data_IF_615900771796
#
_entry.id   IF_615900771796
#
_cell.length_a   1.000
_cell.length_b   1.000
_cell.length_c   1.000
_cell.angle_alpha   90.00
_cell.angle_beta   90.00
_cell.angle_gamma   90.00
#
_symmetry.space_group_name_H-M   'P 1'
#
loop_
_entity.id
_entity.type
_entity.pdbx_description
1 polymer ?
#
# COMPACT_ATOMS: atom_id res chain seq x y z
N UNK A 1 -19.81 6.21 -7.52
CA UNK A 1 -19.69 4.55 -8.51
C UNK A 1 -19.59 3.56 -6.96
N UNK A 2 -20.19 2.24 -6.84
CA UNK A 2 -20.35 1.26 -6.21
C UNK A 2 -18.73 0.45 -5.79
N UNK A 3 -18.13 0.72 -7.10
CA UNK A 3 -16.85 -0.11 -6.66
C UNK A 3 -16.01 0.64 -5.59
N UNK A 4 -15.77 1.64 -5.95
CA UNK A 4 -14.38 2.39 -4.83
C UNK A 4 -14.79 2.40 -4.03
N UNK A 5 -16.39 2.26 -3.61
CA UNK A 5 -16.86 2.39 -2.10
C UNK A 5 -16.35 0.84 -1.56
N UNK A 6 -16.51 -0.68 -2.28
CA UNK A 6 -16.67 -1.73 -1.99
C UNK A 6 -15.03 -1.92 -1.49
N UNK A 7 -14.09 -1.70 -2.35
CA UNK A 7 -12.60 -1.09 -2.60
C UNK A 7 -12.26 -0.38 -1.04
N UNK A 8 -12.63 0.75 -0.54
CA UNK A 8 -12.50 1.42 0.18
C UNK A 8 -12.89 0.82 1.79
N UNK A 9 -14.12 0.01 1.92
CA UNK A 9 -14.74 -1.25 2.93
C UNK A 9 -13.78 -1.90 3.00
N UNK A 10 -13.64 -2.96 2.04
CA UNK A 10 -12.50 -4.03 2.16
C UNK A 10 -11.08 -3.20 3.21
N UNK A 11 -10.14 -2.12 2.31
CA UNK A 11 -9.00 -1.38 3.20
C UNK A 11 -9.82 -1.23 4.57
N UNK A 12 -10.65 -0.72 4.98
CA UNK A 12 -10.78 -0.41 6.00
C UNK A 12 -11.03 -1.70 7.14
N UNK A 13 -11.46 -3.02 6.41
CA UNK A 13 -11.35 -3.70 7.18
C UNK A 13 -10.13 -4.61 7.44
N UNK A 14 -9.69 -4.88 6.65
CA UNK A 14 -7.70 -5.21 6.40
C UNK A 14 -7.34 -4.12 7.46
N UNK A 15 -7.34 -3.06 7.70
CA UNK A 15 -6.53 -2.01 8.44
C UNK A 15 -6.99 -2.41 9.72
N UNK A 16 -8.40 -2.59 9.55
CA UNK A 16 -8.72 -3.41 11.12
C UNK A 16 -8.64 -4.35 11.87
N UNK A 17 -8.29 -5.54 11.43
CA UNK A 17 -7.88 -6.47 11.17
C UNK A 17 -6.13 -6.47 11.52
N UNK A 18 -5.53 -5.97 10.47
CA UNK A 18 -4.24 -5.42 11.26
C UNK A 18 -3.63 -4.64 11.99
N UNK A 19 -4.55 -4.06 12.30
CA UNK A 19 -4.35 -2.69 13.87
C UNK A 19 -4.57 -3.85 14.81
N UNK A 20 -5.42 -4.80 15.03
CA UNK A 20 -5.65 -6.03 16.15
C UNK A 20 -4.74 -7.00 16.51
N UNK A 21 -3.67 -7.28 14.96
CA UNK A 21 -3.10 -8.05 14.95
C UNK A 21 -1.75 -7.56 15.65
N UNK A 22 -1.30 -5.72 15.65
CA UNK A 22 0.10 -5.25 15.67
C UNK A 22 -0.55 -4.96 17.90
N UNK A 23 -1.29 -4.53 17.93
CA UNK A 23 -1.50 -5.11 19.21
C UNK A 23 -1.56 -5.36 20.04
N UNK A 24 -1.91 -7.26 19.76
CA UNK A 24 -1.59 -8.40 20.48
C UNK A 24 -0.22 -8.41 20.00
N UNK A 25 1.36 -7.64 19.25
CA UNK A 25 2.09 -8.09 19.13
C UNK A 25 2.75 -7.00 20.28
N UNK A 26 2.42 -6.18 20.46
CA UNK A 26 2.77 -5.11 21.34
C UNK A 26 2.49 -5.29 22.54
N UNK A 27 1.45 -6.13 23.00
CA UNK A 27 1.15 -7.07 24.01
C UNK A 27 2.41 -7.59 24.72
N UNK A 28 2.80 -8.42 23.48
CA UNK A 28 3.69 -9.46 23.84
C UNK A 28 5.07 -8.48 24.23
N UNK A 29 5.63 -8.22 23.63
CA UNK A 29 6.37 -7.01 23.04
C UNK A 29 6.48 -6.47 24.32
N UNK A 30 5.90 -6.14 25.28
CA UNK A 30 5.57 -5.59 27.01
C UNK A 30 5.94 -6.81 28.08
N UNK A 31 5.50 -7.72 27.72
CA UNK A 31 6.02 -9.32 28.67
C UNK A 31 7.27 -9.32 28.25
N UNK A 32 7.95 -9.45 27.51
CA UNK A 32 9.27 -10.01 26.81
C UNK A 32 10.23 -8.84 27.33
N UNK A 33 11.82 -9.52 27.75
CA UNK A 33 12.71 -9.52 28.03
C UNK A 33 13.24 -8.02 26.86
N UNK A 34 13.36 -6.49 27.44
CA UNK A 34 13.68 -6.02 26.53
C UNK A 34 15.47 -5.96 26.41
N UNK A 35 15.90 -6.93 25.49
CA UNK A 35 17.38 -7.10 25.10
C UNK A 35 17.14 -7.41 23.73
N UNK A 36 18.61 -6.66 23.24
CA UNK A 36 18.68 -7.43 21.57
C UNK A 36 19.64 -8.09 21.82
N UNK A 37 19.74 -8.91 23.00
CA UNK A 37 20.60 -10.70 23.20
C UNK A 37 19.18 -11.53 22.99
N UNK A 38 17.87 -10.71 22.74
CA UNK A 38 16.47 -11.86 23.47
C UNK A 38 16.18 -11.91 21.88
N UNK A 39 16.42 -13.16 21.36
CA UNK A 39 16.38 -13.42 19.95
C UNK A 39 14.16 -13.48 19.86
N UNK A 40 13.38 -13.73 20.58
CA UNK A 40 12.21 -13.57 20.48
C UNK A 40 12.01 -12.22 20.80
N UNK A 41 11.94 -11.29 21.39
CA UNK A 41 12.04 -10.16 21.38
C UNK A 41 11.86 -9.24 20.12
N UNK A 42 13.61 -9.39 19.26
CA UNK A 42 13.40 -9.01 18.44
C UNK A 42 12.64 -9.34 17.07
N UNK A 43 12.46 -10.67 17.35
CA UNK A 43 11.62 -11.49 15.97
C UNK A 43 10.18 -10.81 16.03
N UNK A 44 9.59 -10.48 17.89
CA UNK A 44 8.56 -9.44 17.47
C UNK A 44 8.65 -8.30 17.40
N UNK A 45 9.77 -7.54 17.35
CA UNK A 45 9.82 -5.92 17.17
C UNK A 45 9.95 -5.48 15.63
N UNK A 46 10.72 -6.84 14.52
CA UNK A 46 10.34 -7.40 13.34
C UNK A 46 8.90 -7.14 12.51
N UNK A 47 8.70 -8.24 13.47
CA UNK A 47 6.88 -8.41 12.87
C UNK A 47 5.88 -7.52 12.87
N UNK A 48 6.06 -6.57 14.56
CA UNK A 48 5.41 -4.93 14.78
C UNK A 48 5.78 -3.86 13.64
N UNK A 49 7.04 -4.08 13.59
CA UNK A 49 7.46 -3.01 11.98
C UNK A 49 7.05 -3.36 10.77
N UNK A 50 7.07 -4.77 9.90
CA UNK A 50 6.61 -4.88 8.96
C UNK A 50 4.76 -5.08 9.09
N UNK A 51 3.88 -4.96 10.00
CA UNK A 51 2.66 -4.87 10.63
C UNK A 51 2.25 -3.16 10.29
N UNK A 52 2.89 -2.65 10.83
CA UNK A 52 3.31 -0.61 10.90
C UNK A 52 3.26 -0.43 9.86
N UNK A 53 4.10 -1.03 9.20
CA UNK A 53 4.31 -0.66 7.43
C UNK A 53 3.42 -0.92 6.61
N UNK A 54 2.94 -2.00 6.48
CA UNK A 54 1.45 -2.53 6.32
C UNK A 54 0.42 -1.51 6.34
N UNK A 55 0.12 -1.61 7.11
CA UNK A 55 -1.23 -0.59 7.76
C UNK A 55 -0.45 1.01 7.13
N UNK A 56 0.17 1.61 7.68
CA UNK A 56 0.48 2.78 6.63
C UNK A 56 0.34 2.82 5.32
N UNK A 57 0.93 1.73 4.57
CA UNK A 57 0.46 1.31 2.94
C UNK A 57 -0.57 1.34 2.65
N UNK A 58 -1.64 0.53 3.87
CA UNK A 58 -3.40 0.56 3.31
C UNK A 58 -3.63 1.97 3.94
N UNK A 59 -3.24 3.01 4.57
CA UNK A 59 -3.85 4.15 4.60
C UNK A 59 -3.66 5.08 3.66
N UNK A 60 -2.68 4.88 2.89
CA UNK A 60 -1.79 6.08 1.87
C UNK A 60 -2.99 5.67 0.86
N UNK A 61 -3.58 3.96 0.53
CA UNK A 61 -3.83 3.82 -0.89
C UNK A 61 -5.37 4.08 -0.44
N UNK A 62 -5.84 4.07 1.07
CA UNK A 62 -7.76 4.60 1.18
C UNK A 62 -7.38 6.51 0.75
N UNK A 63 -6.40 6.93 1.50
CA UNK A 63 -6.28 8.30 1.10
C UNK A 63 -6.46 8.46 -0.62
N UNK A 64 -5.20 7.93 -1.28
CA UNK A 64 -5.28 8.06 -2.47
C UNK A 64 -6.61 7.42 -3.39
N UNK A 65 -7.26 6.54 -2.68
CA UNK A 65 -8.49 6.12 -3.51
C UNK A 65 -9.82 7.00 -2.82
N UNK A 66 -9.56 7.90 -2.53
CA UNK A 66 -10.91 8.92 -1.52
C UNK A 66 -10.37 9.88 -1.73
N UNK A 67 -9.67 10.51 -2.55
CA UNK A 67 -9.32 11.82 -3.15
C UNK A 67 -9.32 12.00 -4.46
N UNK A 68 -8.79 10.55 -5.30
CA UNK A 68 -9.48 10.41 -6.58
C UNK A 68 -10.61 10.12 -7.34
N UNK A 69 -11.77 10.30 -5.98
CA UNK A 69 -13.14 10.01 -6.28
C UNK A 69 -13.78 11.20 -7.53
N UNK A 70 -12.97 12.16 -7.60
CA UNK A 70 -13.08 13.25 -8.23
C UNK A 70 -12.15 13.38 -9.49
N UNK A 71 -11.22 12.67 -9.98
CA UNK A 71 -10.34 12.82 -10.84
C UNK A 71 -9.96 11.98 -11.64
N UNK A 72 -10.80 11.35 -12.41
CA UNK A 72 -10.19 9.94 -13.49
C UNK A 72 -9.17 10.60 -14.70
N UNK A 73 -7.95 10.69 -13.80
CA UNK A 73 -7.25 10.68 -14.66
C UNK A 73 -6.85 9.51 -15.57
N UNK A 74 -7.25 9.18 -17.17
CA UNK A 74 -7.04 7.51 -17.66
C UNK A 74 -5.37 8.52 -17.92
N UNK A 75 -4.32 7.25 -17.94
CA UNK A 75 -3.14 7.29 -18.46
C UNK A 75 -3.23 7.42 -20.17
N UNK A 76 -2.85 8.45 -20.82
CA UNK A 76 -2.42 8.38 -21.90
C UNK A 76 -1.11 7.91 -22.29
N UNK A 77 -0.50 7.99 -23.59
CA UNK A 77 0.47 8.15 -24.36
C UNK A 77 0.47 9.14 -24.22
N UNK A 78 2.10 9.45 -23.18
CA UNK A 78 2.70 10.87 -22.93
C UNK A 78 2.52 11.15 -21.82
N UNK A 79 1.57 10.69 -20.68
CA UNK A 79 1.63 10.76 -19.44
C UNK A 79 2.92 10.42 -18.61
N UNK A 80 3.30 11.19 -16.81
CA UNK A 80 4.13 10.39 -16.75
C UNK A 80 3.53 9.99 -15.51
N UNK A 81 3.55 8.34 -15.19
CA UNK A 81 2.72 8.18 -13.64
C UNK A 81 3.75 7.36 -12.72
N UNK A 82 2.84 8.00 -11.59
CA UNK A 82 3.41 8.04 -10.51
C UNK A 82 2.90 6.32 -10.13
N UNK A 83 3.69 5.53 -9.81
CA UNK A 83 3.34 3.83 -9.35
C UNK A 83 3.87 3.68 -7.68
N UNK A 84 3.25 2.77 -7.17
CA UNK A 84 3.28 2.56 -5.80
C UNK A 84 3.73 1.42 -5.45
N UNK A 85 4.31 0.91 -5.23
CA UNK A 85 5.10 -0.80 -5.09
C UNK A 85 4.36 -1.27 -4.15
N UNK A 86 3.62 -2.28 -3.87
CA UNK A 86 2.24 -2.97 -3.17
C UNK A 86 3.31 -3.81 -1.97
N UNK A 87 4.99 -4.28 -2.62
CA UNK A 87 5.67 -5.14 -1.72
C UNK A 87 6.40 -4.39 -0.45
N UNK A 88 7.41 -2.95 -1.46
CA UNK A 88 8.05 -2.41 -0.83
C UNK A 88 8.05 -1.06 -0.56
N UNK A 89 6.98 -0.79 -0.98
CA UNK A 89 6.41 1.07 -0.10
C UNK A 89 7.22 1.59 -1.16
N UNK A 90 7.27 1.95 -2.22
CA UNK A 90 8.55 2.69 -2.66
C UNK A 90 7.45 3.25 -3.62
N UNK A 91 7.71 4.38 -4.01
CA UNK A 91 7.29 5.76 -5.16
C UNK A 91 8.16 5.59 -6.54
N UNK A 92 7.80 5.07 -7.65
CA UNK A 92 8.53 5.59 -8.76
C UNK A 92 7.91 6.05 -9.17
N UNK A 93 8.93 7.12 -10.55
CA UNK A 93 7.74 7.84 -11.76
C UNK A 93 8.11 7.08 -12.79
N UNK A 94 7.27 6.88 -14.11
CA UNK A 94 7.74 6.35 -14.88
C UNK A 94 6.33 6.85 -16.03
N UNK A 95 7.71 7.03 -17.32
CA UNK A 95 6.48 7.62 -18.69
C UNK A 95 5.74 6.69 -19.10
N UNK A 96 4.67 6.59 -19.06
CA UNK A 96 3.79 5.71 -19.49
C UNK A 96 3.78 5.28 -21.17
N UNK A 97 4.66 5.82 -22.02
CA UNK A 97 5.26 5.51 -23.24
C UNK A 97 6.13 4.31 -23.22
N UNK A 98 6.81 4.21 -22.42
CA UNK A 98 7.53 3.41 -22.31
C UNK A 98 6.82 1.67 -21.88
N UNK A 99 5.83 1.75 -21.26
CA UNK A 99 5.24 0.62 -20.48
C UNK A 99 3.41 0.44 -21.00
N UNK A 100 3.70 0.02 -22.09
CA UNK A 100 2.05 -0.07 -22.51
C UNK A 100 0.57 -0.57 -21.42
N UNK A 101 1.10 -1.35 -20.43
CA UNK A 101 0.11 -1.96 -19.33
C UNK A 101 -0.23 -0.91 -18.57
N UNK A 102 0.61 -0.04 -18.26
CA UNK A 102 -0.11 1.71 -17.73
C UNK A 102 -1.39 1.96 -18.55
N UNK A 103 -1.15 2.55 -19.95
CA UNK A 103 -2.10 2.96 -20.54
C UNK A 103 -3.60 2.78 -20.63
N UNK A 104 -4.76 3.51 -20.75
CA UNK A 104 -5.68 3.30 -20.45
C UNK A 104 -5.93 3.03 -18.78
N UNK A 105 -5.42 2.85 -18.35
CA UNK A 105 -5.48 2.64 -16.62
C UNK A 105 -5.61 3.91 -16.00
N UNK A 106 -6.50 3.59 -14.85
CA UNK A 106 -6.77 5.13 -13.78
C UNK A 106 -6.17 5.06 -12.62
N UNK A 107 -6.01 5.81 -12.07
CA UNK A 107 -5.50 5.97 -10.66
C UNK A 107 -6.52 4.83 -9.70
N UNK A 108 -5.42 4.10 -8.87
CA UNK A 108 -6.32 3.22 -8.27
C UNK A 108 -6.03 2.10 -8.67
N UNK A 109 -5.71 2.13 -10.08
CA UNK A 109 -6.08 0.28 -11.00
C UNK A 109 -4.45 0.10 -9.91
N UNK A 110 -4.73 -1.44 -10.17
CA UNK A 110 -3.01 -2.39 -9.91
C UNK A 110 -2.92 -2.96 -11.32
N UNK A 111 -1.31 -2.73 -11.80
CA UNK A 111 -0.77 -3.15 -12.46
C UNK A 111 0.29 -3.91 -12.47
N UNK A 112 0.75 -4.82 -13.04
CA UNK A 112 1.69 -5.79 -12.87
C UNK A 112 2.80 -5.24 -14.47
N UNK A 113 3.70 -5.18 -13.53
CA UNK A 113 5.40 -4.59 -14.55
C UNK A 113 6.04 -5.40 -14.36
N UNK A 114 6.88 -5.76 -14.41
CA UNK A 114 8.57 -6.74 -14.17
C UNK A 114 8.59 -7.92 -13.05
N UNK A 115 7.50 -8.38 -13.05
CA UNK A 115 6.74 -9.56 -12.23
C UNK A 115 6.40 -8.67 -10.82
N UNK A 116 6.76 -7.50 -10.56
CA UNK A 116 6.43 -6.87 -9.51
C UNK A 116 4.62 -6.32 -9.49
N UNK A 117 3.60 -6.02 -8.87
CA UNK A 117 2.46 -5.42 -8.78
C UNK A 117 2.72 -4.19 -7.85
N UNK A 118 2.31 -2.88 -8.66
CA UNK A 118 2.00 -1.98 -8.83
C UNK A 118 1.30 -1.42 -8.86
N UNK A 119 0.71 -0.23 -7.68
CA UNK A 119 -0.57 0.64 -7.86
C UNK A 119 -0.33 1.93 -8.49
N UNK A 120 -1.25 2.74 -9.53
CA UNK A 120 -0.97 3.82 -10.01
C UNK A 120 -1.46 4.80 -8.91
N UNK A 121 -0.70 5.56 -8.32
CA UNK A 121 -0.93 6.46 -7.46
C UNK A 121 -1.17 8.00 -7.69
N UNK A 122 -0.67 8.13 -9.08
CA UNK A 122 -0.96 9.48 -9.81
C UNK A 122 -0.84 9.30 -11.31
N UNK A 123 -1.27 10.46 -12.03
CA UNK A 123 -1.37 11.03 -13.48
C UNK A 123 -0.68 12.44 -13.80
N UNK A 124 0.00 12.57 -14.47
CA UNK A 124 0.77 13.56 -14.74
C UNK A 124 1.06 13.73 -16.28
#
# INVERSE_FOLDING_TARGET
MPYTRKIVQEINTLIKSETKALKIIEEKLKTENQSLQNRKYLLLLVKASKKKQHITFLRVQKQLLTRNLHKQMIVSIGSRVQLLSTKVGEVFFVDAKNYIELIGKTIGDAVMMNNAKFLIAGVY
#
